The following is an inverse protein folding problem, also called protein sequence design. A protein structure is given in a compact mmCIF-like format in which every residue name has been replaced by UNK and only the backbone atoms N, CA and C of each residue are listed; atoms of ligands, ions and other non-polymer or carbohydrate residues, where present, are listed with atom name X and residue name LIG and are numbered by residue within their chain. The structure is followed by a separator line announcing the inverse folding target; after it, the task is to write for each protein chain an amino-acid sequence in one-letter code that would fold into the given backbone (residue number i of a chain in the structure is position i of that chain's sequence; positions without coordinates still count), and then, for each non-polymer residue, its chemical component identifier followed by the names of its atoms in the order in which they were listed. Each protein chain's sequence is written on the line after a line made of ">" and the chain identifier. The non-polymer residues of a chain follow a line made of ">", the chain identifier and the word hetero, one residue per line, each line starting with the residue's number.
data_IF_364535125622
#
_entry.id   IF_364535125622
#
_cell.length_a   1.000
_cell.length_b   1.000
_cell.length_c   1.000
_cell.angle_alpha   90.00
_cell.angle_beta   90.00
_cell.angle_gamma   90.00
#
_symmetry.space_group_name_H-M   'P 1'
#
loop_
_entity.id
_entity.type
_entity.pdbx_description
1 polymer ?
#
# COMPACT_ATOMS: atom_id res chain seq x y z
N UNK A 1 31.90 20.87 -7.64
CA UNK A 1 31.36 19.23 -7.56
C UNK A 1 30.27 20.08 -6.03
N UNK A 2 28.93 19.50 -7.57
CA UNK A 2 27.98 20.30 -6.38
C UNK A 2 27.20 19.41 -5.85
N UNK A 3 27.13 19.85 -4.35
CA UNK A 3 26.19 18.89 -3.30
C UNK A 3 24.81 18.69 -3.91
N UNK A 4 24.84 17.63 -4.44
CA UNK A 4 23.13 17.29 -4.16
C UNK A 4 22.89 17.31 -3.13
N UNK A 5 21.31 18.15 -3.03
CA UNK A 5 20.74 18.90 -1.82
C UNK A 5 19.72 17.63 -1.58
N UNK A 6 19.85 16.68 -0.50
CA UNK A 6 18.60 16.18 0.30
C UNK A 6 17.79 17.14 0.02
N UNK A 7 17.25 16.95 -0.99
CA UNK A 7 15.32 17.44 -0.92
C UNK A 7 15.04 16.76 0.79
N UNK A 8 14.85 17.39 1.81
CA UNK A 8 13.99 16.72 2.67
C UNK A 8 12.29 16.76 2.09
N UNK A 9 11.70 15.60 1.28
CA UNK A 9 10.29 15.77 1.13
C UNK A 9 9.71 16.13 1.89
N UNK A 10 9.08 17.58 2.15
CA UNK A 10 8.43 17.80 3.55
C UNK A 10 6.81 16.44 3.22
N UNK A 11 6.13 16.49 4.18
CA UNK A 11 5.03 15.44 4.02
C UNK A 11 3.89 15.90 3.65
N UNK A 12 3.68 17.51 2.92
CA UNK A 12 2.56 17.79 2.21
C UNK A 12 2.64 17.39 1.13
N UNK A 13 4.11 16.94 0.64
CA UNK A 13 4.18 15.82 -1.08
C UNK A 13 3.49 15.35 -1.28
N UNK A 14 3.02 14.27 -0.01
CA UNK A 14 2.37 12.84 0.12
C UNK A 14 0.85 12.94 -0.67
N UNK A 15 0.14 14.04 -0.66
CA UNK A 15 -1.37 14.29 -0.95
C UNK A 15 -1.44 15.90 -2.14
N UNK A 16 -0.28 16.36 -2.55
CA UNK A 16 -0.32 17.26 -3.48
C UNK A 16 -0.89 17.18 -4.77
N UNK A 17 -1.70 17.14 -5.51
CA UNK A 17 -1.82 17.38 -6.92
C UNK A 17 -0.31 17.43 -7.75
N UNK A 18 0.77 18.03 -7.29
CA UNK A 18 2.20 18.55 -7.70
C UNK A 18 2.54 17.42 -7.65
N UNK A 19 2.42 16.45 -6.84
CA UNK A 19 3.16 14.55 -7.14
C UNK A 19 3.84 14.64 -8.77
N UNK A 20 4.68 14.55 -8.84
CA UNK A 20 5.22 14.07 -10.48
C UNK A 20 4.44 12.95 -10.80
N UNK A 21 4.10 12.00 -10.24
CA UNK A 21 3.28 10.54 -11.18
C UNK A 21 2.17 11.30 -11.30
N UNK A 22 1.04 12.23 -10.67
CA UNK A 22 0.28 12.47 -10.83
C UNK A 22 -0.21 13.29 -11.71
N UNK A 23 1.02 14.24 -12.08
CA UNK A 23 1.03 15.22 -13.25
C UNK A 23 1.35 14.58 -14.47
N UNK A 24 2.42 13.15 -14.26
CA UNK A 24 2.74 12.79 -15.22
C UNK A 24 1.59 10.96 -15.74
N UNK A 25 0.41 11.19 -15.08
CA UNK A 25 -0.16 10.50 -15.43
C UNK A 25 0.10 8.97 -15.14
N UNK A 26 1.30 8.43 -14.26
CA UNK A 26 1.26 7.49 -13.94
C UNK A 26 0.98 6.71 -12.35
N UNK A 27 0.20 7.76 -11.65
CA UNK A 27 -0.33 7.70 -11.00
C UNK A 27 -1.51 8.12 -10.89
N UNK A 28 -2.59 7.41 -10.22
CA UNK A 28 -4.04 8.12 -10.84
C UNK A 28 -4.92 8.05 -9.41
N UNK A 29 -5.62 8.81 -8.93
CA UNK A 29 -6.33 8.60 -7.76
C UNK A 29 -7.94 8.64 -8.06
N UNK A 30 -8.36 7.80 -7.48
CA UNK A 30 -9.81 7.56 -8.00
C UNK A 30 -10.47 7.77 -6.49
N UNK A 31 -11.78 8.13 -5.70
CA UNK A 31 -12.58 7.79 -4.70
C UNK A 31 -13.26 6.76 -4.85
N UNK A 32 -13.07 6.51 -5.35
CA UNK A 32 -14.17 4.99 -5.31
C UNK A 32 -14.03 4.25 -7.01
N UNK A 33 -14.19 2.53 -6.76
CA UNK A 33 -14.17 2.49 -7.24
C UNK A 33 -15.39 2.10 -8.29
N UNK A 34 -16.06 2.97 -7.86
CA UNK A 34 -17.87 3.15 -8.54
C UNK A 34 -17.43 4.43 -9.51
N UNK A 35 -17.69 4.50 -10.74
CA UNK A 35 -17.36 5.34 -12.16
C UNK A 35 -16.13 5.40 -12.55
N UNK A 36 -15.40 6.53 -12.75
CA UNK A 36 -14.68 6.48 -13.69
C UNK A 36 -13.44 5.67 -13.61
N UNK A 37 -12.87 5.26 -12.39
CA UNK A 37 -12.14 4.37 -12.37
C UNK A 37 -12.61 2.99 -13.29
N UNK A 38 -13.78 2.20 -13.48
CA UNK A 38 -14.37 1.04 -14.03
C UNK A 38 -13.93 1.31 -15.45
N UNK A 39 -14.43 2.33 -15.82
CA UNK A 39 -13.84 2.99 -17.67
C UNK A 39 -12.16 3.29 -17.92
N UNK A 40 -11.54 3.33 -17.10
CA UNK A 40 -9.89 3.62 -17.09
C UNK A 40 -8.73 2.25 -16.44
N UNK A 41 -9.87 1.17 -15.70
CA UNK A 41 -8.97 0.07 -15.70
C UNK A 41 -8.65 -0.73 -16.39
N UNK A 42 -7.30 -0.80 -16.56
CA UNK A 42 -6.60 -1.98 -17.46
C UNK A 42 -5.44 -2.67 -16.55
N UNK A 43 -5.60 -3.85 -16.86
CA UNK A 43 -4.20 -4.85 -16.43
C UNK A 43 -3.18 -4.97 -17.43
N UNK A 44 -1.81 -5.27 -17.62
CA UNK A 44 -1.15 -5.05 -15.46
C UNK A 44 -1.61 -3.82 -15.12
N UNK A 45 -1.66 -3.81 -13.80
CA UNK A 45 -1.56 -2.31 -13.24
C UNK A 45 -1.24 -2.84 -11.16
N UNK A 46 -0.95 -1.62 -10.43
CA UNK A 46 -0.52 -1.44 -9.53
C UNK A 46 -1.86 -0.95 -9.02
N UNK A 47 -2.55 -1.32 -7.49
CA UNK A 47 -3.74 -0.92 -7.01
C UNK A 47 -3.54 -1.09 -5.60
N UNK A 48 -3.36 0.16 -4.94
CA UNK A 48 -3.16 0.69 -3.75
C UNK A 48 -4.51 1.10 -3.29
N UNK A 49 -4.49 0.31 -2.58
CA UNK A 49 -6.42 0.51 -1.29
C UNK A 49 -6.50 -0.96 -0.49
N UNK A 50 -7.38 -0.03 0.19
CA UNK A 50 -8.26 -1.19 1.54
C UNK A 50 -8.47 -0.74 2.73
N UNK A 51 -8.05 -1.61 3.64
CA UNK A 51 -8.18 -1.82 5.40
C UNK A 51 -7.43 -3.07 5.64
N UNK A 52 -6.66 -3.10 6.80
CA UNK A 52 -6.25 -4.31 6.71
C UNK A 52 -6.64 -5.67 7.03
N UNK A 53 -8.23 -5.94 7.22
CA UNK A 53 -8.86 -6.34 7.80
C UNK A 53 -9.21 -7.24 6.58
N UNK A 54 -9.66 -6.73 5.12
CA UNK A 54 -9.92 -7.38 4.16
C UNK A 54 -11.28 -7.37 4.11
N UNK A 55 -12.56 -6.72 5.21
CA UNK A 55 -13.86 -6.76 5.27
C UNK A 55 -14.25 -5.60 4.98
N UNK A 56 -14.08 -4.24 4.90
CA UNK A 56 -14.36 -3.12 4.33
C UNK A 56 -14.11 -2.18 2.90
N UNK A 57 -14.86 -1.65 2.13
CA UNK A 57 -13.57 -0.77 1.27
C UNK A 57 -13.65 -1.39 0.19
N UNK A 58 -13.26 -0.42 -0.86
CA UNK A 58 -13.24 -1.25 -2.16
C UNK A 58 -12.45 -2.40 -2.27
N UNK A 59 -11.31 -3.26 -1.43
CA UNK A 59 -10.37 -4.30 -1.61
C UNK A 59 -11.18 -5.40 -1.10
N UNK A 60 -12.60 -5.20 -0.96
CA UNK A 60 -13.52 -6.20 -0.81
C UNK A 60 -13.75 -6.94 -2.48
N UNK A 61 -14.21 -5.78 -2.89
CA UNK A 61 -14.25 -6.24 -4.91
C UNK A 61 -12.93 -6.72 -5.45
N UNK A 62 -11.72 -6.05 -5.32
CA UNK A 62 -10.99 -6.13 -5.96
C UNK A 62 -10.35 -7.96 -5.29
N UNK A 63 -10.80 -8.50 -4.17
CA UNK A 63 -10.25 -9.62 -3.94
C UNK A 63 -11.08 -10.31 -4.61
N UNK A 64 -12.97 -10.41 -4.34
CA UNK A 64 -13.55 -11.22 -5.43
C UNK A 64 -12.97 -11.38 -7.19
N UNK A 65 -12.87 -9.90 -7.38
CA UNK A 65 -12.61 -10.22 -8.98
C UNK A 65 -11.01 -10.66 -9.19
N UNK A 66 -9.72 -10.77 -8.52
CA UNK A 66 -8.55 -10.39 -8.69
C UNK A 66 -7.91 -12.38 -8.08
N UNK A 67 -8.73 -12.45 -6.82
CA UNK A 67 -8.36 -13.84 -5.50
C UNK A 67 -8.77 -15.21 -6.45
N UNK A 68 -9.12 -15.24 -7.86
CA UNK A 68 -9.52 -16.64 -8.81
C UNK A 68 -8.15 -16.92 -9.50
N UNK A 69 -7.26 -15.75 -10.11
CA UNK A 69 -6.17 -15.74 -10.61
C UNK A 69 -4.67 -15.75 -9.60
N UNK A 70 -3.96 -17.15 -10.33
CA UNK A 70 -2.51 -16.97 -10.05
C UNK A 70 -1.45 -16.21 -10.33
N UNK A 71 -2.25 -15.45 -11.21
CA UNK A 71 -1.16 -14.24 -12.16
C UNK A 71 -1.46 -12.92 -11.02
N UNK A 72 -1.94 -12.83 -10.23
CA UNK A 72 -2.65 -11.62 -9.30
C UNK A 72 -1.84 -11.92 -8.18
N UNK A 73 -1.17 -10.97 -7.43
CA UNK A 73 -0.76 -10.59 -6.24
C UNK A 73 -1.24 -10.07 -4.90
N UNK A 74 -1.65 -10.20 -3.83
CA UNK A 74 -1.93 -9.63 -3.18
C UNK A 74 -0.50 -9.20 -1.67
N UNK A 75 -0.42 -8.39 -1.45
CA UNK A 75 0.69 -7.87 -0.55
C UNK A 75 0.36 -6.77 0.81
N UNK A 76 0.20 -7.57 1.99
CA UNK A 76 -0.06 -6.80 3.24
C UNK A 76 0.74 -6.73 3.47
N UNK A 77 1.18 -4.78 3.60
CA UNK A 77 2.02 -3.94 4.48
C UNK A 77 1.37 -3.75 5.89
N UNK A 78 0.55 -4.21 6.73
CA UNK A 78 -0.03 -3.85 7.73
C UNK A 78 1.12 -4.61 9.26
N UNK A 79 1.78 -4.69 9.97
CA UNK A 79 2.34 -5.72 10.58
C UNK A 79 1.61 -5.81 12.20
N UNK A 80 0.36 -4.74 12.69
CA UNK A 80 0.08 -5.19 13.71
C UNK A 80 -1.84 -6.11 13.18
N UNK A 81 -2.02 -6.38 12.04
CA UNK A 81 -3.43 -7.32 11.79
C UNK A 81 -2.43 -8.56 10.80
N UNK A 82 -3.18 -9.70 11.29
CA UNK A 82 -2.93 -10.93 11.07
C UNK A 82 -3.45 -11.27 9.67
N UNK A 83 -2.73 -11.68 8.69
CA UNK A 83 -2.86 -10.93 7.28
C UNK A 83 -3.56 -12.74 6.44
N UNK A 84 -3.11 -13.81 8.08
CA UNK A 84 -4.13 -15.12 7.78
C UNK A 84 -5.25 -14.86 7.96
N UNK A 85 -5.91 -14.49 9.21
CA UNK A 85 -7.32 -14.07 9.48
C UNK A 85 -7.88 -13.19 8.33
N UNK A 86 -7.15 -12.09 7.91
CA UNK A 86 -7.83 -11.70 6.57
C UNK A 86 -8.03 -12.11 5.28
N UNK A 87 -7.77 -13.50 5.05
CA UNK A 87 -7.65 -14.13 4.06
C UNK A 87 -8.60 -14.80 4.23
N UNK A 88 -9.00 -15.38 5.43
CA UNK A 88 -9.88 -16.99 5.77
C UNK A 88 -11.05 -16.73 5.19
N UNK A 89 -11.90 -15.24 5.18
CA UNK A 89 -13.00 -16.05 4.25
C UNK A 89 -12.85 -16.19 2.63
N UNK A 90 -11.62 -15.76 1.90
CA UNK A 90 -11.40 -15.92 0.70
C UNK A 90 -11.12 -16.70 0.04
N UNK A 91 -11.09 -17.99 0.91
CA UNK A 91 -10.49 -18.92 0.41
C UNK A 91 -11.52 -20.01 0.11
N UNK A 92 -11.19 -20.82 -0.94
CA UNK A 92 -9.48 -21.30 -1.67
C UNK A 92 -9.09 -19.81 -2.23
N UNK A 93 -7.99 -19.13 -2.28
CA UNK A 93 -7.53 -18.41 -3.14
C UNK A 93 -6.18 -18.61 -3.90
N UNK A 94 -6.78 -18.97 -5.36
CA UNK A 94 -5.51 -19.13 -6.21
C UNK A 94 -4.56 -17.81 -6.44
N UNK A 95 -4.84 -16.44 -5.94
CA UNK A 95 -4.06 -15.43 -6.33
C UNK A 95 -2.93 -15.76 -5.18
N UNK A 96 -1.56 -15.37 -5.50
CA UNK A 96 -0.61 -15.40 -4.58
C UNK A 96 -0.57 -14.29 -3.21
N UNK A 97 -0.27 -14.49 -2.62
CA UNK A 97 -0.44 -14.03 -1.34
C UNK A 97 1.15 -13.71 -0.50
N UNK A 98 1.64 -12.20 0.26
CA UNK A 98 2.77 -11.97 0.46
C UNK A 98 2.64 -10.71 1.48
N UNK A 99 3.24 -11.21 2.76
CA UNK A 99 3.23 -10.95 4.06
C UNK A 99 4.49 -10.01 4.04
N UNK A 100 5.00 -8.56 3.87
CA UNK A 100 5.73 -7.91 3.89
C UNK A 100 5.20 -6.38 4.38
N UNK A 101 5.22 -6.50 5.62
CA UNK A 101 5.20 -5.20 6.62
C UNK A 101 6.19 -4.44 6.80
N UNK A 102 5.24 -2.86 6.74
CA UNK A 102 6.58 -1.93 7.24
C UNK A 102 6.17 -1.88 8.04
N UNK A 103 7.18 -1.74 9.03
CA UNK A 103 6.75 -1.26 10.37
C UNK A 103 8.35 0.15 10.68
N UNK A 104 7.76 1.16 10.78
CA UNK A 104 8.12 2.32 10.83
C UNK A 104 8.46 2.90 12.30
N UNK A 105 8.27 1.85 13.40
CA UNK A 105 8.21 1.90 14.62
C UNK A 105 9.69 2.14 14.77
N UNK A 106 10.35 2.89 15.87
CA UNK A 106 11.91 2.43 16.36
C UNK A 106 11.71 1.08 17.32
N UNK A 107 13.19 0.10 16.23
CA UNK A 107 13.50 -0.40 16.72
C UNK A 107 14.01 -0.74 17.81
N UNK A 108 15.00 -1.73 18.72
CA UNK A 108 15.33 -2.24 19.62
C UNK A 108 16.62 -1.15 19.32
N UNK A 109 17.51 -0.89 18.40
CA UNK A 109 18.56 -0.44 18.22
C UNK A 109 18.50 0.70 18.06
N UNK A 110 17.50 1.01 17.67
CA UNK A 110 17.22 2.68 17.65
C UNK A 110 16.90 3.26 18.77
N UNK A 111 15.95 2.65 19.42
CA UNK A 111 15.83 3.11 20.74
C UNK A 111 16.74 3.23 22.01
N UNK A 112 17.64 2.03 21.88
CA UNK A 112 19.07 2.14 22.83
C UNK A 112 19.65 2.65 22.87
N UNK A 113 20.17 3.39 21.24
CA UNK A 113 20.74 4.78 21.26
C UNK A 113 20.38 6.03 21.41
N UNK A 114 18.76 5.99 21.10
CA UNK A 114 18.00 7.38 21.96
C UNK A 114 18.43 7.31 23.14
N UNK A 115 17.98 6.24 24.26
CA UNK A 115 18.28 6.08 25.37
C UNK A 115 19.14 6.90 26.11
N UNK A 116 20.63 6.58 25.23
CA UNK A 116 21.86 6.66 26.04
C UNK A 116 22.34 8.65 25.60
N UNK A 117 21.37 8.74 24.31
CA UNK A 117 21.51 10.35 24.05
C UNK A 117 20.52 11.33 24.88
N UNK A 118 19.97 10.53 25.50
CA UNK A 118 19.03 11.26 26.08
C UNK A 118 19.51 11.51 28.04
N UNK A 119 20.49 10.86 28.54
CA UNK A 119 21.21 10.88 29.37
C UNK A 119 22.18 11.77 29.37
#
# INVERSE_FOLDING_TARGET
>A
MDPQDSQVVSPEAANSLDDPLIQTNKLKHYPSIHGDFSNDFKQPCVVFTGHPTLRFGDVVHFMELWGKSSLNTVIFTEPDFSYLDALAPYQPLAMKCVYCPIDTRLNFIQVTKLLKEVQ
#
